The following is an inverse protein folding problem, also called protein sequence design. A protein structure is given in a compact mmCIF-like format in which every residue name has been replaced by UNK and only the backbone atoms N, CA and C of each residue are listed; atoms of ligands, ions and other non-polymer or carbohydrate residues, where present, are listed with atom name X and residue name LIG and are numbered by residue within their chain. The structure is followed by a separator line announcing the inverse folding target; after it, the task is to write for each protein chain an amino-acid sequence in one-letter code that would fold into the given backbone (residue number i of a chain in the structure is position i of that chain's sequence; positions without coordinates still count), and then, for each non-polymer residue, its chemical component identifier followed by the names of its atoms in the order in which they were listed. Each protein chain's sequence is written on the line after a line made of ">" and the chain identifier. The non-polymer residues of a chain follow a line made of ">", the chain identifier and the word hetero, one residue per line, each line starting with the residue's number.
data_IF_511513173444
#
_entry.id   IF_511513173444
#
_cell.length_a   1.000
_cell.length_b   1.000
_cell.length_c   1.000
_cell.angle_alpha   90.00
_cell.angle_beta   90.00
_cell.angle_gamma   90.00
#
_symmetry.space_group_name_H-M   'P 1'
#
loop_
_entity.id
_entity.type
_entity.pdbx_description
1 polymer ?
#
# COMPACT_ATOMS: atom_id res chain seq x y z
N UNK A 1 -22.24 -4.37 -27.58
CA UNK A 1 -21.84 -4.92 -26.25
C UNK A 1 -20.01 -5.18 -27.09
N UNK A 2 -18.72 -4.84 -26.86
CA UNK A 2 -17.58 -5.38 -27.04
C UNK A 2 -16.97 -5.37 -25.93
N UNK A 3 -16.88 -7.30 -25.96
CA UNK A 3 -16.12 -7.61 -24.46
C UNK A 3 -14.55 -7.81 -25.12
N UNK A 4 -13.91 -6.68 -24.48
CA UNK A 4 -12.52 -6.86 -25.32
C UNK A 4 -12.03 -7.80 -24.41
N UNK A 5 -11.21 -8.86 -25.13
CA UNK A 5 -10.46 -10.32 -24.94
C UNK A 5 -9.41 -9.67 -24.00
N UNK A 6 -9.44 -9.62 -22.89
CA UNK A 6 -7.77 -9.16 -21.70
C UNK A 6 -6.59 -10.67 -22.31
N UNK A 7 -5.84 -10.52 -23.24
CA UNK A 7 -5.30 -11.29 -23.15
C UNK A 7 -3.89 -11.32 -21.95
N UNK A 8 -3.77 -12.35 -21.32
CA UNK A 8 -2.42 -12.60 -20.03
C UNK A 8 -1.43 -12.38 -20.29
N UNK A 9 -0.67 -11.45 -20.74
CA UNK A 9 0.45 -11.15 -21.52
C UNK A 9 1.61 -11.19 -19.76
N UNK A 10 2.12 -12.54 -19.73
CA UNK A 10 2.87 -12.73 -18.47
C UNK A 10 4.24 -12.04 -18.48
N UNK A 11 4.19 -10.89 -17.57
CA UNK A 11 5.37 -10.01 -18.07
C UNK A 11 6.55 -10.81 -16.87
N UNK A 12 7.96 -11.24 -17.20
CA UNK A 12 8.92 -11.26 -16.45
C UNK A 12 10.04 -10.88 -16.91
N UNK A 13 10.09 -10.53 -15.14
CA UNK A 13 10.85 -9.02 -14.92
C UNK A 13 12.36 -10.28 -14.67
N UNK A 14 12.80 -10.30 -15.44
CA UNK A 14 14.72 -10.53 -15.60
C UNK A 14 14.98 -9.31 -14.73
N UNK A 15 15.33 -10.18 -12.92
CA UNK A 15 16.17 -8.91 -12.28
C UNK A 15 17.64 -9.59 -12.50
N UNK A 16 18.55 -9.22 -13.43
CA UNK A 16 19.86 -9.45 -13.62
C UNK A 16 20.90 -8.43 -12.29
N UNK A 17 21.04 -9.60 -11.71
CA UNK A 17 22.14 -8.84 -10.14
C UNK A 17 23.34 -9.01 -10.49
N UNK A 18 23.54 -7.60 -10.77
CA UNK A 18 24.58 -7.53 -10.84
C UNK A 18 25.05 -5.52 -10.52
N UNK A 19 24.71 -4.64 -10.15
CA UNK A 19 24.61 -3.90 -9.30
C UNK A 19 25.17 -3.94 -7.69
N UNK A 20 26.36 -4.43 -7.04
CA UNK A 20 26.92 -4.86 -5.98
C UNK A 20 26.55 -3.01 -5.10
N UNK A 21 25.57 -3.16 -4.96
CA UNK A 21 24.77 -2.27 -3.36
C UNK A 21 25.87 -2.93 -2.60
N UNK A 22 26.64 -2.03 -2.24
CA UNK A 22 27.35 -2.20 -0.38
C UNK A 22 26.73 -1.85 0.34
N UNK A 23 26.25 -2.98 1.15
CA UNK A 23 25.48 -2.86 2.22
C UNK A 23 26.52 -2.41 3.39
N UNK A 24 26.88 -0.96 3.60
CA UNK A 24 27.27 -0.82 5.06
C UNK A 24 27.31 -1.57 5.89
N UNK A 25 28.82 -2.04 6.36
CA UNK A 25 28.13 -2.99 7.76
C UNK A 25 27.74 -2.52 8.82
N UNK A 26 26.59 -3.42 9.65
CA UNK A 26 25.88 -3.18 10.47
C UNK A 26 26.50 -2.36 11.73
N UNK A 27 27.48 -2.21 12.32
CA UNK A 27 27.63 -2.44 13.49
C UNK A 27 27.84 -0.57 13.86
N UNK A 28 27.71 0.60 13.42
CA UNK A 28 27.84 1.70 13.75
C UNK A 28 26.78 2.49 13.45
N UNK A 29 26.40 3.26 14.48
CA UNK A 29 24.86 3.97 14.39
C UNK A 29 23.36 3.56 14.44
N UNK A 30 23.40 2.63 15.35
CA UNK A 30 21.87 3.03 16.21
C UNK A 30 21.64 3.56 17.66
N UNK A 31 22.31 4.88 17.35
CA UNK A 31 22.51 5.32 18.70
C UNK A 31 21.71 6.63 18.22
N UNK A 32 21.31 7.24 17.42
CA UNK A 32 20.78 8.58 17.19
C UNK A 32 19.02 8.59 17.32
N UNK A 33 18.73 7.81 17.74
CA UNK A 33 16.89 7.71 17.63
C UNK A 33 16.38 7.57 19.61
N UNK A 34 17.14 8.48 20.51
CA UNK A 34 17.21 8.53 21.59
C UNK A 34 15.85 9.34 22.12
N UNK A 35 14.20 8.87 21.98
CA UNK A 35 12.79 9.77 22.10
C UNK A 35 12.24 8.34 22.97
N UNK A 36 11.44 8.41 24.11
CA UNK A 36 12.10 8.97 25.46
C UNK A 36 12.48 8.09 26.69
N UNK A 37 12.77 8.12 27.38
CA UNK A 37 12.62 7.47 28.13
C UNK A 37 11.32 7.66 29.64
N UNK A 38 10.61 6.69 29.92
CA UNK A 38 9.57 6.25 30.80
C UNK A 38 8.42 6.22 30.54
N UNK A 39 8.11 5.01 29.65
CA UNK A 39 6.89 4.51 29.78
C UNK A 39 7.08 3.20 29.92
N UNK A 40 6.94 3.08 31.17
CA UNK A 40 6.98 1.21 31.38
C UNK A 40 5.81 0.13 31.41
N UNK A 41 6.30 0.00 30.02
CA UNK A 41 5.21 -1.00 29.48
C UNK A 41 6.15 -2.71 30.04
N UNK A 42 5.17 -3.04 31.16
CA UNK A 42 5.43 -4.13 31.19
C UNK A 42 5.30 -5.37 30.55
N UNK A 43 7.11 -6.19 30.14
CA UNK A 43 6.77 -7.40 29.25
C UNK A 43 6.12 -8.00 29.91
N UNK A 44 4.97 -8.80 29.21
CA UNK A 44 4.15 -9.65 28.57
C UNK A 44 4.47 -10.25 27.22
N UNK A 45 5.04 -11.35 27.31
CA UNK A 45 5.26 -11.97 25.97
C UNK A 45 4.95 -11.67 24.56
N UNK A 46 5.36 -10.92 24.16
CA UNK A 46 4.62 -10.72 22.58
C UNK A 46 6.11 -10.22 21.60
N UNK A 47 6.46 -12.06 21.27
CA UNK A 47 7.24 -12.03 19.81
C UNK A 47 7.16 -11.01 18.77
N UNK A 48 7.12 -9.97 18.92
CA UNK A 48 6.61 -8.51 17.88
C UNK A 48 7.31 -9.37 16.42
N UNK A 49 6.31 -9.95 15.79
CA UNK A 49 7.10 -10.59 14.12
C UNK A 49 7.48 -9.56 13.28
N UNK A 50 8.46 -9.40 13.99
CA UNK A 50 9.09 -8.17 13.35
C UNK A 50 9.58 -9.02 11.27
N UNK A 51 9.74 -10.29 11.21
CA UNK A 51 10.14 -10.50 9.64
C UNK A 51 8.98 -10.22 8.64
N UNK A 52 7.74 -10.16 9.02
CA UNK A 52 6.66 -10.35 8.48
C UNK A 52 6.46 -8.55 7.74
N UNK A 53 6.45 -7.32 8.97
CA UNK A 53 6.78 -6.28 8.86
C UNK A 53 7.53 -5.64 7.48
N UNK A 54 8.75 -6.25 7.60
CA UNK A 54 9.55 -6.14 6.72
C UNK A 54 9.69 -6.63 5.35
N UNK A 55 9.06 -7.63 5.43
CA UNK A 55 8.88 -8.51 4.00
C UNK A 55 7.58 -7.24 3.34
N UNK A 56 6.65 -7.11 4.08
CA UNK A 56 5.41 -6.57 3.64
C UNK A 56 6.17 -4.71 3.26
N UNK A 57 6.63 -4.30 4.04
CA UNK A 57 7.91 -3.02 3.73
C UNK A 57 8.30 -3.01 2.74
N UNK A 58 9.49 -4.32 2.05
CA UNK A 58 10.22 -4.77 1.25
C UNK A 58 9.22 -4.31 -0.20
N UNK A 59 8.62 -5.59 -0.13
CA UNK A 59 7.21 -5.62 -0.95
C UNK A 59 6.33 -4.39 -1.15
N UNK A 60 5.97 -3.57 -0.63
CA UNK A 60 5.80 -2.26 -0.83
C UNK A 60 6.44 -1.14 -1.54
N UNK A 61 8.04 -1.15 -0.91
CA UNK A 61 8.84 -0.22 -1.94
C UNK A 61 8.96 -0.71 -3.08
N UNK A 62 9.50 -1.99 -3.21
CA UNK A 62 9.40 -2.43 -4.75
C UNK A 62 8.21 -2.53 -5.76
N UNK A 63 7.11 -2.65 -4.70
CA UNK A 63 5.91 -1.97 -5.78
C UNK A 63 5.52 -0.99 -6.14
N UNK A 64 5.50 -0.14 -4.82
CA UNK A 64 5.66 1.43 -5.22
C UNK A 64 6.27 2.15 -6.19
N UNK A 65 7.63 1.97 -6.13
CA UNK A 65 8.67 2.48 -6.38
C UNK A 65 9.04 1.62 -7.66
N UNK A 66 8.78 0.78 -8.45
CA UNK A 66 9.52 0.33 -9.11
C UNK A 66 8.42 -0.12 -10.43
N UNK A 67 7.66 -1.40 -9.38
CA UNK A 67 6.33 -2.20 -10.28
C UNK A 67 5.43 -1.08 -11.03
N UNK A 68 4.58 -0.24 -10.14
CA UNK A 68 3.75 0.49 -10.49
C UNK A 68 3.86 2.06 -11.46
N UNK A 69 5.25 2.43 -11.39
CA UNK A 69 5.39 3.37 -12.46
C UNK A 69 5.79 2.65 -13.43
N UNK A 70 6.53 1.91 -13.34
CA UNK A 70 6.95 1.22 -14.80
C UNK A 70 5.89 0.85 -16.10
N UNK A 71 4.92 0.28 -14.96
CA UNK A 71 3.59 -0.24 -15.18
C UNK A 71 2.61 1.03 -16.03
N UNK A 72 2.35 1.79 -15.35
CA UNK A 72 2.09 3.54 -15.78
C UNK A 72 2.34 3.83 -17.07
N UNK A 73 3.89 3.49 -16.96
CA UNK A 73 4.64 4.50 -18.30
C UNK A 73 4.48 3.44 -19.74
N UNK A 74 4.72 2.31 -19.33
CA UNK A 74 4.23 1.15 -20.19
C UNK A 74 2.63 1.72 -21.05
N UNK A 75 1.99 1.54 -20.25
CA UNK A 75 0.31 1.61 -20.46
C UNK A 75 0.16 2.97 -21.16
N UNK A 76 1.13 4.07 -21.05
CA UNK A 76 0.70 5.41 -21.52
C UNK A 76 1.37 4.83 -22.88
N UNK A 77 2.70 4.66 -23.55
CA UNK A 77 3.74 4.33 -24.20
C UNK A 77 2.99 3.41 -25.51
N UNK A 78 2.02 2.64 -24.82
CA UNK A 78 1.22 1.44 -25.12
C UNK A 78 -0.29 2.05 -25.73
N UNK A 79 -0.06 2.85 -25.47
CA UNK A 79 -1.53 4.23 -25.53
C UNK A 79 -2.87 3.14 -25.25
N UNK A 80 -2.43 2.22 -23.69
CA UNK A 80 -3.13 1.83 -22.91
C UNK A 80 -3.99 2.95 -21.95
N UNK A 81 -5.11 2.25 -21.65
CA UNK A 81 -5.90 3.35 -20.28
C UNK A 81 -4.96 2.40 -19.34
N UNK A 82 -4.48 3.88 -17.94
CA UNK A 82 -4.09 3.37 -16.70
C UNK A 82 -4.36 2.52 -15.83
N UNK A 83 -3.23 1.73 -15.30
CA UNK A 83 -4.08 0.31 -14.30
C UNK A 83 -5.19 0.68 -13.43
N UNK A 84 -6.00 0.01 -13.39
CA UNK A 84 -7.60 0.13 -12.46
C UNK A 84 -6.93 0.56 -11.12
N UNK A 85 -7.35 1.46 -10.92
CA UNK A 85 -7.17 1.83 -9.02
C UNK A 85 -8.79 2.21 -8.59
N UNK A 86 -8.22 2.29 -7.37
CA UNK A 86 -9.41 2.68 -6.69
C UNK A 86 -10.19 3.98 -7.21
N UNK A 87 -9.28 4.83 -7.35
CA UNK A 87 -10.09 6.06 -7.74
C UNK A 87 -11.08 6.29 -9.14
N UNK A 88 -10.46 4.68 -10.14
CA UNK A 88 -11.17 5.01 -10.96
C UNK A 88 -12.82 4.22 -11.10
N UNK A 89 -12.73 3.63 -9.63
CA UNK A 89 -13.97 3.21 -9.84
C UNK A 89 -15.40 3.90 -9.79
N UNK A 90 -16.79 4.22 -10.06
CA UNK A 90 -17.61 4.58 -10.17
C UNK A 90 -17.62 5.06 -8.17
N UNK A 91 -18.40 5.96 -7.74
CA UNK A 91 -18.50 6.81 -6.50
C UNK A 91 -19.23 5.49 -5.91
N UNK A 92 -20.45 4.63 -6.36
CA UNK A 92 -20.95 4.17 -5.51
C UNK A 92 -20.50 2.77 -5.14
N UNK A 93 -19.72 2.03 -6.36
CA UNK A 93 -18.24 0.74 -6.43
C UNK A 93 -17.71 1.24 -5.00
N UNK A 94 -16.92 2.42 -5.04
CA UNK A 94 -15.77 3.41 -4.01
C UNK A 94 -16.83 2.69 -2.76
N UNK A 95 -17.77 3.30 -2.72
CA UNK A 95 -18.99 3.33 -1.19
C UNK A 95 -18.77 1.91 -0.80
N UNK A 96 -19.18 1.17 -1.37
CA UNK A 96 -20.08 -0.40 -1.01
C UNK A 96 -18.11 -0.99 -1.07
N UNK A 97 -17.35 -0.80 -1.43
CA UNK A 97 -16.16 -1.21 -0.99
C UNK A 97 -15.62 -0.83 0.90
N UNK A 98 -16.07 0.78 1.31
CA UNK A 98 -15.71 0.97 2.22
C UNK A 98 -16.62 0.29 3.26
N UNK A 99 -17.87 0.21 2.78
CA UNK A 99 -19.12 -0.49 3.95
C UNK A 99 -18.54 -1.26 4.60
N UNK A 100 -17.47 -2.38 3.57
CA UNK A 100 -17.17 -3.75 3.94
C UNK A 100 -15.95 -3.90 4.79
N UNK A 101 -15.36 -2.52 5.30
CA UNK A 101 -14.59 -2.14 5.78
C UNK A 101 -14.62 -2.43 7.47
N UNK A 102 -13.91 -2.59 8.53
CA UNK A 102 -14.12 -1.94 9.46
C UNK A 102 -13.92 -0.58 10.12
N UNK A 103 -14.95 -0.15 11.04
CA UNK A 103 -14.90 1.49 11.46
C UNK A 103 -12.99 1.93 11.35
N UNK A 104 -12.10 1.17 12.15
CA UNK A 104 -11.20 1.52 12.50
C UNK A 104 -10.28 1.66 10.82
N UNK A 105 -10.79 0.75 10.23
CA UNK A 105 -10.03 0.41 8.79
C UNK A 105 -10.43 1.96 7.90
N UNK A 106 -11.92 2.05 7.70
CA UNK A 106 -12.39 3.11 7.31
C UNK A 106 -11.90 4.83 7.76
N UNK A 107 -11.26 4.96 9.01
CA UNK A 107 -10.49 5.99 9.31
C UNK A 107 -9.23 5.92 8.69
N UNK A 108 -8.82 5.02 8.64
CA UNK A 108 -7.01 5.00 8.14
C UNK A 108 -7.12 4.87 6.39
N UNK A 109 -8.12 4.48 5.46
CA UNK A 109 -8.39 4.99 4.37
C UNK A 109 -8.95 6.45 3.93
N UNK A 110 -9.60 7.26 4.91
CA UNK A 110 -9.98 8.29 4.95
C UNK A 110 -8.43 9.61 4.84
N UNK A 111 -7.66 8.91 5.74
CA UNK A 111 -6.37 9.46 5.59
C UNK A 111 -5.41 9.85 4.51
N UNK A 112 -5.88 8.66 3.19
CA UNK A 112 -4.81 8.52 2.00
C UNK A 112 -4.96 9.38 1.60
N UNK A 113 -6.10 9.61 0.78
CA UNK A 113 -6.29 11.34 0.01
C UNK A 113 -7.47 11.75 0.57
N UNK A 114 -7.62 13.05 -0.73
CA UNK A 114 -9.21 13.98 -0.34
C UNK A 114 -10.15 13.53 -0.60
N UNK A 115 -10.13 12.33 -1.86
CA UNK A 115 -11.32 12.09 -2.39
C UNK A 115 -12.04 11.07 -1.49
N UNK A 116 -11.44 10.01 -0.74
CA UNK A 116 -11.60 8.94 0.50
C UNK A 116 -11.56 9.80 1.49
N UNK A 117 -11.27 10.42 2.13
CA UNK A 117 -11.60 11.28 3.30
C UNK A 117 -13.11 11.58 2.72
N UNK A 118 -13.08 12.46 1.78
CA UNK A 118 -14.65 13.04 2.01
C UNK A 118 -15.66 11.98 2.00
N UNK A 119 -15.27 10.19 1.17
CA UNK A 119 -16.18 9.66 1.40
C UNK A 119 -16.19 8.70 2.89
N UNK A 120 -15.17 8.60 3.78
CA UNK A 120 -15.06 7.85 4.91
C UNK A 120 -15.81 9.54 5.84
N UNK A 121 -16.07 10.52 5.56
CA UNK A 121 -16.80 11.30 6.36
C UNK A 121 -18.46 11.48 6.35
N UNK A 122 -18.83 10.30 5.31
CA UNK A 122 -20.29 10.04 5.08
C UNK A 122 -20.81 9.78 6.42
N UNK A 123 -21.82 9.92 6.93
CA UNK A 123 -22.66 9.84 7.99
C UNK A 123 -23.29 7.90 7.84
N UNK A 124 -23.78 8.20 6.25
CA UNK A 124 -24.44 7.37 6.51
C UNK A 124 -23.88 5.94 6.12
N UNK A 125 -22.19 6.00 6.04
CA UNK A 125 -21.62 4.75 5.78
C UNK A 125 -21.06 4.46 7.48
N UNK A 126 -20.83 5.49 8.66
CA UNK A 126 -21.11 5.39 10.12
C UNK A 126 -22.36 4.40 10.43
N UNK A 127 -23.51 5.18 10.06
CA UNK A 127 -25.08 4.17 10.99
C UNK A 127 -24.67 3.27 10.42
N UNK A 128 -23.71 2.59 9.31
CA UNK A 128 -24.37 1.09 9.38
C UNK A 128 -23.10 0.29 9.88
N UNK A 129 -22.52 0.80 10.89
CA UNK A 129 -21.52 0.18 11.86
C UNK A 129 -22.03 0.15 13.13
N UNK A 130 -22.62 1.10 13.49
CA UNK A 130 -23.10 1.67 14.95
C UNK A 130 -24.72 1.82 15.10
#
# INVERSE_FOLDING_TARGET
>A
MFMSKAASTSLRLSLNSRDEIHASSPDDSLASLAVCPNAQLNVSDSEVFVPEIEIFEFWRIVKDGITYPLLIDLCAKAGLAEPPSLMCLPSDLKMNTLDRLLGVDIARVGCACKELQNLANNDELWKHKF
#
